data_IF_019023512357
#
_entry.id   IF_019023512357
#
_cell.length_a   1.000
_cell.length_b   1.000
_cell.length_c   1.000
_cell.angle_alpha   90.00
_cell.angle_beta   90.00
_cell.angle_gamma   90.00
#
_symmetry.space_group_name_H-M   'P 1'
#
loop_
_entity.id
_entity.type
_entity.pdbx_description
1 polymer ?
#
# COMPACT_ATOMS: atom_id res chain seq x y z
N UNK A 1 35.11 -12.11 -11.78
CA UNK A 1 34.50 -11.13 -11.10
C UNK A 1 35.27 -9.77 -9.91
N UNK A 2 35.54 -8.76 -10.17
CA UNK A 2 36.36 -7.42 -9.29
C UNK A 2 35.77 -7.64 -8.03
N UNK A 3 34.59 -7.94 -7.76
CA UNK A 3 34.39 -7.90 -5.92
C UNK A 3 33.90 -9.68 -6.00
N UNK A 4 34.27 -10.42 -4.98
CA UNK A 4 34.22 -11.31 -4.11
C UNK A 4 32.75 -11.51 -3.24
N UNK A 5 32.15 -12.87 -3.45
CA UNK A 5 30.57 -13.13 -2.30
C UNK A 5 29.86 -11.97 -2.88
N UNK A 6 29.32 -11.53 -4.37
CA UNK A 6 27.97 -10.84 -5.14
C UNK A 6 27.09 -12.00 -5.18
N UNK A 7 26.37 -11.63 -4.12
CA UNK A 7 24.40 -12.52 -3.94
C UNK A 7 24.34 -12.85 -5.55
N UNK A 8 23.70 -13.81 -5.86
CA UNK A 8 22.86 -14.00 -7.20
C UNK A 8 21.91 -13.22 -7.33
N UNK A 9 20.86 -12.85 -7.84
CA UNK A 9 20.13 -11.96 -8.08
C UNK A 9 20.40 -10.33 -8.04
N UNK A 10 21.64 -10.07 -7.23
CA UNK A 10 22.25 -8.36 -6.67
C UNK A 10 23.26 -8.07 -7.53
N UNK A 11 23.19 -8.19 -8.64
CA UNK A 11 24.10 -7.85 -9.47
C UNK A 11 23.45 -6.20 -10.09
N UNK A 12 24.19 -5.10 -9.56
CA UNK A 12 23.96 -3.99 -10.96
C UNK A 12 24.35 -3.98 -11.27
N UNK A 13 23.73 -3.22 -12.51
CA UNK A 13 24.76 -3.34 -13.88
C UNK A 13 23.74 -1.77 -14.49
N UNK A 14 24.16 -1.61 -15.58
CA UNK A 14 23.92 -0.75 -16.84
C UNK A 14 22.38 -0.38 -16.47
N UNK A 15 21.61 -1.32 -16.20
CA UNK A 15 19.86 -1.25 -16.28
C UNK A 15 19.61 -1.07 -14.24
N UNK A 16 20.50 -0.70 -13.63
CA UNK A 16 20.24 -0.94 -12.18
C UNK A 16 19.81 0.74 -12.01
N UNK A 17 18.83 1.22 -11.13
CA UNK A 17 18.51 2.40 -10.82
C UNK A 17 19.22 2.39 -9.14
N UNK A 18 19.75 3.51 -8.14
CA UNK A 18 20.02 3.24 -6.81
C UNK A 18 19.16 4.20 -6.37
N UNK A 19 18.47 3.67 -5.23
CA UNK A 19 18.33 4.44 -3.77
C UNK A 19 19.02 4.68 -2.84
N UNK A 20 19.60 5.56 -2.16
CA UNK A 20 20.03 5.63 -1.19
C UNK A 20 19.94 5.40 0.02
N UNK A 21 19.91 4.34 1.29
CA UNK A 21 19.57 3.88 2.10
C UNK A 21 20.16 4.09 3.41
N UNK A 22 21.60 4.59 3.52
CA UNK A 22 22.78 4.69 4.37
C UNK A 22 21.97 5.82 4.98
N UNK A 23 21.82 5.75 6.61
CA UNK A 23 20.83 6.49 7.77
C UNK A 23 19.41 6.36 7.78
N UNK A 24 18.78 5.24 7.21
CA UNK A 24 17.57 5.12 6.95
C UNK A 24 17.18 4.01 7.07
N UNK A 25 15.74 3.97 7.63
CA UNK A 25 14.96 2.72 7.77
C UNK A 25 14.19 2.11 6.81
N UNK A 26 14.45 1.15 6.26
CA UNK A 26 13.46 0.51 5.71
C UNK A 26 12.32 -1.02 5.82
N UNK A 27 11.24 -0.56 5.90
CA UNK A 27 10.06 -1.16 6.42
C UNK A 27 9.43 -1.64 5.44
N UNK A 28 8.32 -2.66 5.75
CA UNK A 28 7.05 -3.41 4.35
C UNK A 28 6.69 -2.06 4.58
N UNK A 29 5.62 -1.95 3.74
CA UNK A 29 4.42 -1.15 3.75
C UNK A 29 3.19 -1.49 4.62
N UNK A 30 2.73 -0.84 5.52
CA UNK A 30 1.61 -1.09 6.10
C UNK A 30 0.50 -1.85 5.46
N UNK A 31 -0.27 -2.31 6.58
CA UNK A 31 -1.35 -3.05 5.86
C UNK A 31 -2.78 -3.12 7.02
N UNK A 32 -3.84 -2.01 6.50
CA UNK A 32 -4.70 -1.75 7.28
C UNK A 32 -5.82 -2.34 7.01
N UNK A 33 -6.30 -3.40 7.88
CA UNK A 33 -7.44 -4.40 7.50
C UNK A 33 -9.22 -4.00 7.74
N UNK A 34 -9.20 -2.67 8.01
CA UNK A 34 -10.95 -2.05 9.28
C UNK A 34 -10.77 -1.14 8.10
N UNK A 35 -11.10 -0.66 6.82
CA UNK A 35 -11.09 0.76 6.59
C UNK A 35 -12.71 0.65 6.06
N UNK A 36 -13.17 1.61 6.23
CA UNK A 36 -14.37 2.14 6.00
C UNK A 36 -14.04 3.67 4.68
N UNK A 37 -14.33 2.63 3.08
CA UNK A 37 -14.22 3.32 2.01
C UNK A 37 -15.17 4.47 2.07
N UNK A 38 -14.92 5.98 2.86
CA UNK A 38 -16.54 7.08 2.92
C UNK A 38 -15.61 7.88 1.76
N UNK A 39 -14.31 7.97 1.72
CA UNK A 39 -14.18 8.98 0.48
C UNK A 39 -12.80 8.94 -0.01
N UNK A 40 -12.48 9.00 -1.30
CA UNK A 40 -11.30 8.46 -2.22
C UNK A 40 -9.72 9.42 -1.41
N UNK A 41 -9.96 10.41 -1.29
CA UNK A 41 -8.90 10.83 0.02
C UNK A 41 -8.26 10.16 1.08
N UNK A 42 -8.68 9.26 1.74
CA UNK A 42 -8.19 8.34 2.76
C UNK A 42 -6.67 7.91 2.04
N UNK A 43 -7.00 7.18 0.98
CA UNK A 43 -5.60 6.69 0.30
C UNK A 43 -4.49 7.69 0.31
N UNK A 44 -5.04 8.99 0.56
CA UNK A 44 -3.43 9.95 0.42
C UNK A 44 -3.31 9.73 1.70
N UNK A 45 -3.63 9.99 3.18
CA UNK A 45 -3.61 9.81 4.59
C UNK A 45 -3.11 8.89 4.55
N UNK A 46 -3.52 7.29 3.82
CA UNK A 46 -3.06 6.41 4.27
C UNK A 46 -1.36 6.18 3.58
N UNK A 47 -1.31 6.22 2.53
CA UNK A 47 0.22 6.22 1.65
C UNK A 47 1.04 7.38 2.18
N UNK A 48 0.55 8.34 2.89
CA UNK A 48 1.41 9.68 3.61
C UNK A 48 1.85 8.79 4.80
N UNK A 49 1.13 8.04 5.66
CA UNK A 49 1.02 7.55 7.07
C UNK A 49 2.18 6.19 6.57
N UNK A 50 2.63 5.48 5.21
CA UNK A 50 2.74 4.54 4.79
C UNK A 50 2.44 3.29 4.85
N UNK A 51 0.98 3.24 5.18
CA UNK A 51 0.18 2.34 4.94
C UNK A 51 0.03 1.69 3.36
N UNK A 52 0.38 1.38 2.62
CA UNK A 52 0.44 0.92 1.47
C UNK A 52 -0.80 0.01 0.51
N UNK A 53 -0.98 -0.76 1.65
CA UNK A 53 -2.67 -1.79 1.34
C UNK A 53 -3.69 -1.29 2.19
N UNK A 54 -5.10 -1.62 1.77
CA UNK A 54 -5.83 -0.80 2.07
C UNK A 54 -7.17 -2.43 2.31
N UNK A 55 -7.66 -2.74 3.33
CA UNK A 55 -8.88 -4.14 2.89
C UNK A 55 -9.85 -2.95 4.09
N UNK A 56 -11.25 -3.43 2.97
CA UNK A 56 -12.28 -2.55 3.27
C UNK A 56 -13.49 -3.18 3.06
N UNK A 57 -14.51 -2.00 3.31
CA UNK A 57 -16.04 -2.01 2.31
C UNK A 57 -16.48 -0.23 2.90
N UNK A 58 -17.51 -0.15 1.45
CA UNK A 58 -17.63 1.15 1.56
C UNK A 58 -18.27 1.52 0.11
N UNK A 59 -19.14 2.47 0.59
CA UNK A 59 -19.70 3.17 -0.86
C UNK A 59 -19.85 4.58 -0.47
N UNK A 60 -18.70 5.12 -0.56
CA UNK A 60 -18.92 6.48 -0.11
C UNK A 60 -19.70 6.62 1.12
N UNK A 61 -20.16 8.16 1.62
CA UNK A 61 -20.37 8.48 2.75
C UNK A 61 -22.02 8.50 3.22
N UNK A 62 -22.37 6.98 2.96
CA UNK A 62 -23.72 6.37 3.37
C UNK A 62 -23.67 6.21 4.68
N UNK A 63 -24.86 6.01 5.47
CA UNK A 63 -24.82 6.11 7.09
C UNK A 63 -24.36 4.58 6.92
N UNK A 64 -24.59 3.48 6.41
CA UNK A 64 -24.36 2.32 5.71
C UNK A 64 -22.71 1.99 6.54
N UNK A 65 -22.08 2.63 5.77
CA UNK A 65 -20.10 2.96 5.48
C UNK A 65 -19.97 3.62 6.36
N UNK A 66 -20.46 4.71 6.80
CA UNK A 66 -19.95 5.49 8.47
C UNK A 66 -19.69 4.58 9.58
N UNK A 67 -20.85 3.18 9.48
CA UNK A 67 -21.01 2.30 10.64
C UNK A 67 -20.48 0.86 10.48
N UNK A 68 -19.83 0.42 8.96
CA UNK A 68 -19.46 -0.77 8.84
C UNK A 68 -18.75 -0.59 7.49
N UNK A 69 -17.69 -1.83 7.44
CA UNK A 69 -17.15 -1.85 6.32
C UNK A 69 -17.29 -2.30 5.27
N UNK A 70 -18.83 -2.44 4.90
CA UNK A 70 -19.40 -3.33 4.19
C UNK A 70 -19.56 -2.84 2.45
N UNK A 71 -19.20 -3.41 1.58
CA UNK A 71 -20.11 -2.85 0.38
C UNK A 71 -21.02 -4.02 0.08
N UNK A 72 -21.91 -3.56 0.37
CA UNK A 72 -23.37 -4.13 -0.16
C UNK A 72 -23.82 -4.65 -1.73
N UNK A 73 -23.87 -6.06 -1.91
CA UNK A 73 -24.49 -6.22 -3.24
C UNK A 73 -23.30 -6.35 -4.29
N UNK A 74 -23.24 -7.26 -5.30
CA UNK A 74 -22.53 -7.20 -6.59
C UNK A 74 -22.71 -6.16 -7.37
N UNK A 75 -23.54 -5.13 -7.59
CA UNK A 75 -23.71 -4.09 -8.03
C UNK A 75 -22.62 -3.12 -7.12
N UNK A 76 -22.68 -3.01 -5.84
CA UNK A 76 -21.47 -2.06 -5.35
C UNK A 76 -20.22 -2.71 -5.30
N UNK A 77 -19.57 -3.56 -5.52
CA UNK A 77 -18.52 -4.46 -5.73
C UNK A 77 -18.31 -4.58 -6.86
N UNK A 78 -18.56 -3.89 -8.23
CA UNK A 78 -18.38 -3.89 -9.45
C UNK A 78 -17.96 -2.34 -9.30
N UNK A 79 -18.42 -1.43 -9.15
CA UNK A 79 -17.89 -0.01 -9.32
C UNK A 79 -16.75 -0.15 -8.80
#
# INVERSE_FOLDING_TARGET
HMMANVSPGMIVGVTTEVIAGENLLLTAGGLDTHIHFICPQQAYEAIASGITTMIGGGTGPAVGTCATTCTPGAFHIQM
#
